data_IF_802304788279
#
_entry.id   IF_802304788279
#
_cell.length_a   1.000
_cell.length_b   1.000
_cell.length_c   1.000
_cell.angle_alpha   90.00
_cell.angle_beta   90.00
_cell.angle_gamma   90.00
#
_symmetry.space_group_name_H-M   'P 1'
#
loop_
_entity.id
_entity.type
_entity.pdbx_description
1 polymer ?
#
# COMPACT_ATOMS: atom_id res chain seq x y z
N UNK A 1 1.98 -11.94 26.72
CA UNK A 1 2.52 -11.52 27.80
C UNK A 1 1.41 -12.57 28.93
N UNK A 2 2.05 -13.39 30.25
CA UNK A 2 1.25 -13.76 31.09
C UNK A 2 0.47 -13.06 32.38
N UNK A 3 -0.47 -12.75 32.73
CA UNK A 3 -1.20 -11.76 33.55
C UNK A 3 -0.74 -12.73 35.01
N UNK A 4 -0.60 -11.43 35.36
CA UNK A 4 -0.07 -11.90 36.88
C UNK A 4 -1.01 -12.68 37.71
N UNK A 5 -0.40 -13.25 38.84
CA UNK A 5 -0.92 -14.22 39.47
C UNK A 5 -2.18 -13.81 40.51
N UNK A 6 -1.80 -12.53 40.63
CA UNK A 6 -2.68 -12.08 42.00
C UNK A 6 -3.88 -11.17 40.78
N UNK A 7 -3.84 -11.59 39.19
CA UNK A 7 -5.03 -10.42 38.70
C UNK A 7 -6.51 -11.41 38.62
N UNK A 8 -7.85 -10.52 39.29
CA UNK A 8 -8.67 -11.26 39.66
C UNK A 8 -9.38 -11.94 38.17
N UNK A 9 -10.76 -13.36 38.28
CA UNK A 9 -11.47 -13.58 37.40
C UNK A 9 -11.44 -12.55 36.15
N UNK A 10 -12.08 -11.25 36.86
CA UNK A 10 -12.13 -10.40 35.77
C UNK A 10 -11.61 -9.47 35.04
N UNK A 11 -10.20 -9.44 35.85
CA UNK A 11 -9.32 -8.42 34.57
C UNK A 11 -8.39 -9.59 34.01
N UNK A 12 -8.47 -11.26 34.08
CA UNK A 12 -8.35 -11.45 33.09
C UNK A 12 -8.98 -11.78 32.08
N UNK A 13 -10.51 -11.56 32.22
CA UNK A 13 -11.47 -11.95 31.27
C UNK A 13 -11.32 -10.38 30.50
N UNK A 14 -11.06 -9.27 31.35
CA UNK A 14 -10.83 -8.15 30.26
C UNK A 14 -9.94 -7.94 29.56
N UNK A 15 -8.52 -8.57 29.71
CA UNK A 15 -7.22 -8.78 28.96
C UNK A 15 -7.76 -9.19 27.42
N UNK A 16 -8.07 -10.44 28.19
CA UNK A 16 -8.56 -10.90 26.31
C UNK A 16 -10.03 -10.67 25.70
N UNK A 17 -10.84 -9.42 26.22
CA UNK A 17 -11.61 -8.89 25.71
C UNK A 17 -11.45 -7.85 25.04
N UNK A 18 -10.16 -6.89 25.73
CA UNK A 18 -9.85 -6.23 25.04
C UNK A 18 -8.79 -6.47 23.87
N UNK A 19 -7.89 -7.30 23.92
CA UNK A 19 -6.94 -8.18 23.07
C UNK A 19 -8.16 -8.36 21.49
N UNK A 20 -9.25 -8.90 21.78
CA UNK A 20 -10.35 -9.02 21.10
C UNK A 20 -10.63 -8.23 20.41
N UNK A 21 -10.67 -7.32 20.53
CA UNK A 21 -11.37 -5.70 20.22
C UNK A 21 -10.50 -5.27 19.26
N UNK A 22 -9.42 -5.02 19.95
CA UNK A 22 -8.17 -4.16 19.08
C UNK A 22 -7.84 -5.41 17.76
N UNK A 23 -7.88 -7.00 17.57
CA UNK A 23 -7.83 -7.41 16.76
C UNK A 23 -8.88 -7.25 15.69
N UNK A 24 -10.08 -7.57 16.28
CA UNK A 24 -11.21 -6.82 15.23
C UNK A 24 -11.28 -5.83 14.45
N UNK A 25 -10.78 -4.76 15.25
CA UNK A 25 -10.45 -3.25 14.68
C UNK A 25 -9.36 -3.39 13.89
N UNK A 26 -8.25 -4.15 14.05
CA UNK A 26 -6.99 -4.53 13.07
C UNK A 26 -7.14 -5.46 12.04
N UNK A 27 -8.43 -5.99 12.16
CA UNK A 27 -8.63 -6.74 10.94
C UNK A 27 -9.35 -6.12 9.95
N UNK A 28 -10.57 -4.98 10.56
CA UNK A 28 -11.43 -4.35 9.50
C UNK A 28 -10.39 -3.05 8.64
N UNK A 29 -9.36 -2.76 9.75
CA UNK A 29 -8.31 -2.13 9.10
C UNK A 29 -7.71 -2.39 8.16
N UNK A 30 -7.28 -3.46 8.18
CA UNK A 30 -6.62 -4.36 7.11
C UNK A 30 -7.52 -5.16 6.19
N UNK A 31 -8.82 -4.91 6.02
CA UNK A 31 -9.71 -5.64 5.40
C UNK A 31 -9.65 -4.90 3.99
N UNK A 32 -9.60 -3.63 3.64
CA UNK A 32 -9.31 -2.67 2.37
C UNK A 32 -7.94 -3.80 1.86
N UNK A 33 -7.10 -3.97 2.62
CA UNK A 33 -5.71 -4.19 1.89
C UNK A 33 -5.75 -5.93 1.22
N UNK A 34 -6.64 -6.42 2.25
CA UNK A 34 -7.44 -8.27 2.03
C UNK A 34 -7.80 -8.37 0.62
N UNK A 35 -8.69 -7.25 0.03
CA UNK A 35 -9.29 -7.19 -0.71
C UNK A 35 -8.88 -6.94 -2.25
N UNK A 36 -7.68 -5.85 -2.01
CA UNK A 36 -7.05 -5.23 -3.35
C UNK A 36 -6.20 -6.36 -3.84
N UNK A 37 -5.28 -6.91 -2.73
CA UNK A 37 -4.16 -8.32 -3.18
C UNK A 37 -4.53 -9.34 -4.42
N UNK A 38 -6.42 -9.81 -4.21
CA UNK A 38 -6.63 -10.87 -5.65
C UNK A 38 -6.72 -9.73 -6.82
N UNK A 39 -7.45 -8.59 -6.06
CA UNK A 39 -7.69 -7.95 -7.51
C UNK A 39 -6.38 -6.84 -8.11
N UNK A 40 -5.30 -7.32 -7.55
CA UNK A 40 -4.08 -6.91 -8.27
C UNK A 40 -3.55 -7.92 -9.30
N UNK A 41 -3.92 -8.82 -9.16
CA UNK A 41 -3.76 -10.19 -10.49
C UNK A 41 -4.47 -10.53 -10.97
N UNK A 42 -6.06 -9.29 -11.39
CA UNK A 42 -6.85 -9.70 -12.52
C UNK A 42 -6.06 -9.00 -14.00
N UNK A 43 -6.70 -9.76 -15.15
CA UNK A 43 -5.84 -9.47 -16.42
C UNK A 43 -6.68 -8.25 -16.90
N UNK A 44 -8.07 -7.95 -16.30
CA UNK A 44 -8.72 -6.36 -16.64
C UNK A 44 -8.22 -5.57 -16.53
N UNK A 45 -7.95 -4.13 -17.01
CA UNK A 45 -7.51 -2.84 -16.44
C UNK A 45 -7.93 -2.59 -15.56
N UNK A 46 -9.33 -2.51 -14.89
CA UNK A 46 -10.06 -2.03 -14.13
C UNK A 46 -9.89 -3.14 -12.74
N UNK A 47 -9.90 -2.96 -10.92
CA UNK A 47 -9.86 -3.28 -10.13
C UNK A 47 -11.48 -3.96 -9.87
N UNK A 48 -12.07 -4.72 -10.84
CA UNK A 48 -13.34 -5.15 -10.64
C UNK A 48 -13.35 -6.80 -10.67
N UNK A 49 -14.29 -7.45 -9.93
CA UNK A 49 -14.43 -8.86 -10.00
C UNK A 49 -15.43 -9.21 -10.85
N UNK A 50 -14.05 -9.52 -12.39
CA UNK A 50 -14.96 -10.34 -13.22
C UNK A 50 -15.60 -11.52 -13.38
N UNK A 51 -16.41 -11.78 -14.30
CA UNK A 51 -17.05 -13.64 -14.02
C UNK A 51 -15.66 -14.11 -13.82
N UNK A 52 -14.86 -14.11 -14.75
CA UNK A 52 -13.56 -15.51 -14.78
C UNK A 52 -13.46 -15.73 -13.25
N UNK A 53 -12.63 -14.54 -12.45
CA UNK A 53 -12.31 -14.35 -11.03
C UNK A 53 -13.21 -15.24 -9.86
N UNK A 54 -14.38 -14.81 -10.41
CA UNK A 54 -15.69 -15.56 -9.38
C UNK A 54 -15.75 -16.99 -9.86
N UNK A 55 -15.07 -17.58 -11.16
CA UNK A 55 -15.27 -18.84 -11.46
C UNK A 55 -14.35 -19.73 -10.90
N UNK A 56 -13.22 -18.87 -10.70
CA UNK A 56 -11.49 -19.39 -10.29
C UNK A 56 -10.92 -19.58 -11.65
N UNK A 57 -11.20 -19.34 -12.53
CA UNK A 57 -10.87 -19.91 -14.20
C UNK A 57 -9.23 -19.01 -14.01
N UNK A 58 -8.22 -20.03 -14.40
CA UNK A 58 -7.01 -19.89 -13.80
C UNK A 58 -6.84 -18.77 -14.89
N UNK A 59 -7.13 -18.57 -16.31
CA UNK A 59 -7.39 -18.09 -17.28
C UNK A 59 -7.59 -16.55 -17.09
N UNK A 60 -7.84 -15.90 -15.84
CA UNK A 60 -8.50 -14.67 -15.47
C UNK A 60 -7.16 -13.83 -14.98
N UNK A 61 -6.56 -14.78 -14.29
CA UNK A 61 -5.24 -14.39 -13.57
C UNK A 61 -4.36 -14.15 -14.27
N UNK A 62 -3.19 -12.75 -13.45
CA UNK A 62 -2.01 -12.66 -14.68
C UNK A 62 -0.93 -11.60 -13.72
N UNK A 63 0.13 -11.72 -13.81
CA UNK A 63 1.15 -11.22 -12.95
C UNK A 63 1.99 -10.24 -14.30
N UNK A 64 0.52 -9.31 -14.85
CA UNK A 64 1.03 -8.46 -15.93
C UNK A 64 1.82 -7.14 -14.94
N UNK A 65 1.24 -6.88 -14.07
CA UNK A 65 1.49 -5.58 -13.53
C UNK A 65 2.50 -5.35 -12.62
N UNK A 66 2.98 -6.62 -11.97
CA UNK A 66 3.76 -6.66 -11.22
C UNK A 66 5.57 -6.60 -12.28
N UNK A 67 5.34 -7.44 -13.80
CA UNK A 67 6.13 -7.12 -14.50
C UNK A 67 6.41 -6.40 -15.30
N UNK A 68 5.13 -5.09 -15.24
CA UNK A 68 5.51 -3.58 -15.56
C UNK A 68 6.29 -2.82 -14.24
N UNK A 69 5.72 -3.04 -13.52
CA UNK A 69 5.95 -2.63 -11.93
C UNK A 69 7.87 -3.04 -11.81
N UNK A 70 8.12 -4.37 -12.91
CA UNK A 70 10.02 -4.73 -12.27
C UNK A 70 10.54 -4.05 -14.03
N UNK A 71 10.05 -3.39 -14.72
CA UNK A 71 10.22 -3.32 -16.19
C UNK A 71 10.50 -4.32 -16.90
N UNK A 72 10.05 -5.50 -16.55
CA UNK A 72 10.13 -6.70 -16.97
C UNK A 72 8.85 -6.76 -18.49
N UNK A 73 9.01 -6.54 -19.31
CA UNK A 73 8.33 -5.98 -20.36
C UNK A 73 7.78 -7.02 -21.07
N UNK A 74 6.74 -7.90 -20.48
CA UNK A 74 5.64 -8.25 -21.36
C UNK A 74 4.68 -8.53 -21.85
N UNK A 75 4.52 -8.25 -23.56
CA UNK A 75 3.78 -8.03 -24.41
C UNK A 75 3.03 -9.26 -23.61
N UNK A 76 1.71 -9.80 -23.68
CA UNK A 76 0.60 -10.88 -24.00
C UNK A 76 -0.53 -10.87 -22.78
N UNK A 77 -1.56 -9.42 -23.52
CA UNK A 77 -2.49 -9.48 -22.34
C UNK A 77 -3.66 -9.08 -23.53
N UNK A 78 -3.20 -9.78 -25.21
CA UNK A 78 -4.15 -9.17 -26.05
C UNK A 78 -4.74 -10.34 -26.70
N UNK A 79 -4.99 -11.52 -26.06
CA UNK A 79 -5.68 -12.61 -26.57
C UNK A 79 -6.85 -13.04 -25.96
N UNK A 80 -7.40 -12.27 -24.79
CA UNK A 80 -9.04 -12.30 -24.33
C UNK A 80 -9.74 -11.16 -24.25
N UNK A 81 -9.17 -9.93 -25.18
CA UNK A 81 -10.28 -8.68 -24.91
C UNK A 81 -10.09 -8.08 -26.22
N UNK A 82 -10.67 -9.10 -27.66
CA UNK A 82 -11.27 -8.75 -29.20
C UNK A 82 -12.88 -8.57 -28.86
N UNK A 83 -13.51 -7.40 -28.54
CA UNK A 83 -13.48 -6.27 -29.70
C UNK A 83 -14.22 -5.15 -29.02
N UNK A 84 -13.27 -4.21 -29.72
CA UNK A 84 -14.29 -2.93 -30.14
C UNK A 84 -13.05 -2.20 -30.82
N UNK A 85 -12.92 -2.20 -31.88
CA UNK A 85 -11.93 -0.94 -32.44
C UNK A 85 -10.46 -0.79 -32.23
N UNK A 86 -10.03 -1.81 -32.82
CA UNK A 86 -8.15 -1.72 -33.25
C UNK A 86 -7.88 0.00 -33.45
N UNK A 87 -7.08 0.76 -32.21
CA UNK A 87 -6.11 1.42 -33.11
C UNK A 87 -4.91 1.22 -32.27
N UNK A 88 -3.83 0.37 -33.20
CA UNK A 88 -2.65 0.38 -33.21
C UNK A 88 -1.89 1.24 -32.37
N UNK A 89 -1.41 0.85 -31.12
CA UNK A 89 -0.62 0.17 -30.40
C UNK A 89 -1.00 -0.41 -29.99
N UNK A 90 -0.31 -2.29 -29.65
CA UNK A 90 -0.27 -2.83 -28.89
C UNK A 90 1.19 -1.85 -28.12
N UNK A 91 0.61 -1.31 -26.78
CA UNK A 91 1.85 -0.61 -25.96
C UNK A 91 2.71 -1.62 -25.80
N UNK A 92 4.02 -2.02 -26.78
CA UNK A 92 5.04 -2.53 -26.79
C UNK A 92 5.47 -1.77 -25.63
N UNK A 93 6.06 -2.98 -24.76
CA UNK A 93 7.32 -2.34 -23.81
C UNK A 93 8.44 -1.50 -24.72
N UNK A 94 8.73 -0.26 -24.60
CA UNK A 94 9.53 0.63 -25.83
C UNK A 94 8.73 1.06 -26.44
N UNK A 95 7.65 1.00 -26.91
CA UNK A 95 7.09 2.25 -28.29
C UNK A 95 6.79 3.73 -27.18
N UNK A 96 7.64 4.64 -26.67
CA UNK A 96 7.87 5.47 -26.34
C UNK A 96 6.56 5.56 -25.14
N UNK A 97 7.25 6.39 -24.27
CA UNK A 97 6.53 6.96 -22.55
C UNK A 97 7.03 5.71 -21.81
N UNK A 98 7.37 4.62 -22.28
CA UNK A 98 7.00 3.46 -21.43
C UNK A 98 8.73 2.74 -20.90
N UNK A 99 9.32 3.28 -20.61
CA UNK A 99 10.84 2.20 -19.80
C UNK A 99 10.17 1.91 -19.25
N UNK A 100 10.77 0.28 -18.69
CA UNK A 100 10.60 -0.01 -17.58
C UNK A 100 11.02 0.04 -16.20
N UNK A 101 11.74 1.18 -15.97
CA UNK A 101 12.03 1.77 -14.71
C UNK A 101 11.73 3.48 -14.34
N UNK A 102 10.56 3.97 -14.97
CA UNK A 102 10.29 4.75 -14.57
C UNK A 102 9.95 4.90 -12.80
N UNK A 103 9.22 3.98 -12.79
CA UNK A 103 8.63 3.83 -11.39
C UNK A 103 9.93 3.50 -10.64
N UNK A 104 10.70 2.80 -10.79
CA UNK A 104 12.15 2.93 -9.76
C UNK A 104 12.86 4.17 -9.79
N UNK A 105 12.97 4.82 -10.96
CA UNK A 105 13.36 6.36 -11.12
C UNK A 105 12.87 7.25 -10.08
N UNK A 106 11.08 7.33 -10.19
CA UNK A 106 10.72 7.70 -9.17
C UNK A 106 10.10 7.49 -7.70
N UNK A 107 10.29 6.68 -7.86
CA UNK A 107 10.47 5.85 -5.72
C UNK A 107 12.35 6.30 -5.66
N UNK A 108 13.34 6.25 -6.14
CA UNK A 108 14.97 6.45 -6.04
C UNK A 108 15.06 8.41 -5.84
N UNK A 109 13.55 8.94 -6.58
CA UNK A 109 13.65 10.18 -6.17
C UNK A 109 13.41 10.77 -5.12
N UNK A 110 12.01 10.14 -4.67
CA UNK A 110 10.67 10.53 -3.14
C UNK A 110 11.95 9.32 -2.57
N UNK A 111 12.87 8.92 -2.40
CA UNK A 111 13.82 8.34 -1.53
C UNK A 111 14.48 9.25 -0.54
N UNK A 112 15.26 10.18 -1.53
CA UNK A 112 15.69 11.01 -1.38
C UNK A 112 15.62 12.56 -0.92
N UNK A 113 14.00 12.61 -1.28
CA UNK A 113 13.28 14.03 -0.64
C UNK A 113 12.73 13.84 0.41
N UNK A 114 12.46 12.38 0.82
CA UNK A 114 12.33 12.19 2.10
C UNK A 114 12.37 12.36 3.06
N UNK A 115 13.85 11.76 3.33
CA UNK A 115 15.24 11.95 4.02
C UNK A 115 15.64 13.68 4.38
N UNK A 116 15.25 13.96 2.90
CA UNK A 116 15.72 15.76 3.41
C UNK A 116 14.49 16.14 3.87
N UNK A 117 13.59 16.24 3.83
CA UNK A 117 12.44 16.63 4.35
C UNK A 117 12.14 16.27 5.87
N UNK A 118 12.07 14.90 5.84
CA UNK A 118 12.57 14.70 7.43
C UNK A 118 13.25 15.38 8.25
N UNK A 119 14.45 15.53 8.05
CA UNK A 119 15.79 16.46 8.89
C UNK A 119 14.94 17.92 9.32
N UNK A 120 14.69 18.49 7.71
CA UNK A 120 14.18 19.66 7.99
C UNK A 120 13.11 20.14 8.47
N UNK A 121 11.51 19.17 8.98
CA UNK A 121 10.36 18.82 9.39
C UNK A 121 11.24 18.48 10.84
N UNK A 122 11.64 18.29 11.16
CA UNK A 122 12.12 17.95 13.00
C UNK A 122 13.11 18.99 13.28
N UNK A 123 13.96 19.60 12.38
CA UNK A 123 15.03 20.33 13.14
C UNK A 123 13.98 21.95 12.81
N UNK A 124 13.06 22.21 12.45
CA UNK A 124 11.83 23.30 12.14
C UNK A 124 11.07 22.85 13.68
N UNK A 125 10.39 21.67 13.97
CA UNK A 125 9.77 21.19 14.97
C UNK A 125 10.32 21.34 16.10
N UNK A 126 11.45 20.95 16.33
CA UNK A 126 12.61 21.08 17.81
C UNK A 126 12.62 22.77 17.87
N UNK A 127 12.96 23.66 16.44
CA UNK A 127 13.12 25.02 17.03
C UNK A 127 12.02 26.01 17.21
N UNK A 128 10.78 25.20 17.26
CA UNK A 128 8.88 25.66 16.75
C UNK A 128 8.89 25.60 18.81
N UNK A 129 9.30 24.56 19.16
CA UNK A 129 9.05 24.07 20.89
C UNK A 129 9.96 24.85 21.36
N UNK A 130 11.09 25.44 21.28
CA UNK A 130 12.09 25.98 21.94
C UNK A 130 11.66 27.26 21.60
N UNK A 131 10.51 27.68 21.56
CA UNK A 131 10.64 29.24 20.97
C UNK A 131 10.94 30.05 22.44
N UNK A 132 11.46 31.51 22.61
CA UNK A 132 11.35 32.21 23.63
C UNK A 132 10.92 32.40 24.72
N UNK A 133 9.24 32.10 24.89
CA UNK A 133 8.53 31.91 26.00
C UNK A 133 8.72 31.05 27.14
N UNK A 134 9.70 30.38 27.39
CA UNK A 134 10.09 29.54 28.31
C UNK A 134 10.96 30.07 29.41
N UNK A 135 11.37 31.47 29.09
CA UNK A 135 11.95 32.58 29.65
C UNK A 135 11.59 33.45 30.62
N UNK A 136 9.62 33.33 30.41
CA UNK A 136 9.10 34.38 30.95
C UNK A 136 8.56 33.64 32.06
N UNK A 137 8.64 32.44 32.12
CA UNK A 137 7.97 32.19 33.78
C UNK A 137 9.06 31.34 34.69
N UNK A 138 10.04 31.80 34.70
CA UNK A 138 11.19 31.69 35.78
C UNK A 138 11.38 32.74 37.10
N UNK A 139 10.72 33.85 36.59
CA UNK A 139 10.41 34.91 37.24
C UNK A 139 9.15 35.57 37.68
N UNK A 140 8.69 34.96 38.07
CA UNK A 140 7.04 35.47 38.98
C UNK A 140 6.76 34.59 40.05
#
# INVERSE_FOLDING_TARGET
MSVPAYTGPLGRTWHYVFLGICSLVFFFLMAPIMVIVPLSFNIEPYFTFSEGMLRLDPDAFSFRWYKDVLGMCTQKATEAADAFTTSTKVQECGSGSNRGYEWAYAARNSIIIAIFATLVASTFGYAGCGGPESHAYAVS
#
